data_IF_774283299534
#
_entry.id   IF_774283299534
#
_cell.length_a   1.000
_cell.length_b   1.000
_cell.length_c   1.000
_cell.angle_alpha   90.00
_cell.angle_beta   90.00
_cell.angle_gamma   90.00
#
_symmetry.space_group_name_H-M   'P 1'
#
loop_
_entity.id
_entity.type
_entity.pdbx_description
1 polymer ?
#
# COMPACT_ATOMS: atom_id res chain seq x y z
N UNK A 1 -61.56 -7.24 -4.89
CA UNK A 1 -60.61 -6.89 -4.12
C UNK A 1 -58.91 -7.41 -4.29
N UNK A 2 -58.39 -7.80 -5.57
CA UNK A 2 -57.24 -8.81 -5.18
C UNK A 2 -55.89 -8.18 -4.35
N UNK A 3 -55.45 -8.61 -3.22
CA UNK A 3 -54.49 -7.51 -2.60
C UNK A 3 -53.30 -8.71 -2.91
N UNK A 4 -52.88 -8.27 -3.78
CA UNK A 4 -51.21 -9.22 -3.97
C UNK A 4 -50.43 -8.80 -3.78
N UNK A 5 -49.29 -8.75 -2.59
CA UNK A 5 -48.06 -8.59 -1.84
C UNK A 5 -46.92 -7.88 -3.43
N UNK A 6 -46.18 -7.06 -3.56
CA UNK A 6 -45.21 -6.17 -4.41
C UNK A 6 -44.12 -7.70 -3.95
N UNK A 7 -44.08 -8.41 -5.20
CA UNK A 7 -42.76 -9.38 -5.48
C UNK A 7 -41.43 -8.78 -5.82
N UNK A 8 -40.24 -8.32 -4.92
CA UNK A 8 -39.32 -8.32 -5.18
C UNK A 8 -38.47 -9.09 -6.38
N UNK A 9 -38.81 -8.95 -7.64
CA UNK A 9 -38.59 -10.22 -8.45
C UNK A 9 -36.77 -9.87 -8.67
N UNK A 10 -36.41 -8.79 -8.51
CA UNK A 10 -34.89 -7.87 -8.34
C UNK A 10 -33.95 -8.52 -7.11
N UNK A 11 -34.63 -9.28 -6.37
CA UNK A 11 -33.59 -9.43 -5.13
C UNK A 11 -32.41 -10.25 -5.74
N UNK A 12 -32.18 -10.47 -6.37
CA UNK A 12 -31.14 -12.22 -6.89
C UNK A 12 -30.35 -11.82 -8.04
N UNK A 13 -30.97 -10.80 -8.67
CA UNK A 13 -30.46 -10.05 -9.99
C UNK A 13 -29.06 -9.82 -9.78
N UNK A 14 -28.18 -10.63 -10.48
CA UNK A 14 -26.55 -10.09 -10.33
C UNK A 14 -26.57 -8.94 -11.54
N UNK A 15 -26.61 -8.03 -10.91
CA UNK A 15 -26.61 -6.56 -12.63
C UNK A 15 -24.83 -7.08 -12.36
N UNK A 16 -24.96 -7.54 -13.41
CA UNK A 16 -22.86 -7.41 -14.14
C UNK A 16 -23.10 -5.79 -14.44
N UNK A 17 -22.05 -5.33 -13.70
CA UNK A 17 -21.69 -3.90 -14.36
C UNK A 17 -21.03 -3.48 -14.95
N UNK A 18 -21.69 -3.34 -15.75
CA UNK A 18 -21.13 -2.32 -17.35
C UNK A 18 -20.09 -3.20 -17.96
N UNK A 19 -20.27 -3.91 -18.76
CA UNK A 19 -18.95 -4.08 -19.85
C UNK A 19 -18.24 -2.83 -20.41
N UNK A 20 -18.42 -2.06 -20.22
CA UNK A 20 -17.51 -0.44 -20.56
C UNK A 20 -16.37 -0.21 -20.30
N UNK A 21 -16.27 -0.40 -18.91
CA UNK A 21 -15.37 -0.22 -17.91
C UNK A 21 -13.92 -1.42 -17.78
N UNK A 22 -13.02 -0.93 -17.21
CA UNK A 22 -11.51 -1.73 -17.23
C UNK A 22 -12.09 -2.67 -16.21
N UNK A 23 -11.65 -4.07 -16.25
CA UNK A 23 -11.89 -5.02 -15.60
C UNK A 23 -10.96 -4.94 -14.14
N UNK A 24 -11.95 -5.66 -13.06
CA UNK A 24 -10.75 -5.22 -11.32
C UNK A 24 -9.44 -6.01 -11.78
N UNK A 25 -9.00 -6.91 -12.35
CA UNK A 25 -7.14 -7.10 -12.90
C UNK A 25 -6.73 -5.42 -13.09
N UNK A 26 -7.30 -4.76 -14.45
CA UNK A 26 -6.87 -4.09 -14.85
C UNK A 26 -6.29 -2.50 -14.00
N UNK A 27 -7.83 -2.75 -13.33
CA UNK A 27 -7.69 -1.08 -12.26
C UNK A 27 -7.00 -2.01 -11.14
N UNK A 28 -6.79 -2.71 -10.74
CA UNK A 28 -5.18 -3.17 -10.10
C UNK A 28 -3.94 -3.05 -10.31
N UNK A 29 -3.99 -3.35 -11.98
CA UNK A 29 -2.91 -3.13 -12.39
C UNK A 29 -2.14 -1.75 -12.47
N UNK A 30 -3.06 -0.82 -12.50
CA UNK A 30 -2.47 0.61 -12.07
C UNK A 30 -2.53 0.47 -11.04
N UNK A 31 -0.91 1.16 -10.33
CA UNK A 31 -0.67 1.33 -9.11
C UNK A 31 -1.59 2.99 -8.56
N UNK A 32 -1.57 3.31 -9.51
CA UNK A 32 -2.48 4.85 -9.28
C UNK A 32 -3.83 4.63 -9.31
N UNK A 33 -4.47 3.90 -9.70
CA UNK A 33 -6.29 3.42 -9.28
C UNK A 33 -6.44 3.73 -7.56
N UNK A 34 -7.91 4.20 -7.59
CA UNK A 34 -8.86 4.17 -6.39
C UNK A 34 -8.79 2.86 -5.89
N UNK A 35 -8.69 1.80 -6.13
CA UNK A 35 -9.17 0.18 -6.17
C UNK A 35 -7.86 -0.38 -5.32
N UNK A 36 -6.47 -0.17 -6.56
CA UNK A 36 -4.98 -0.20 -6.02
C UNK A 36 -4.85 0.40 -4.51
N UNK A 37 -5.12 1.92 -4.33
CA UNK A 37 -5.25 2.75 -3.17
C UNK A 37 -6.07 1.93 -2.20
N UNK A 38 -7.20 1.94 -2.09
CA UNK A 38 -7.90 0.82 -0.95
C UNK A 38 -7.10 -0.10 -0.47
N UNK A 39 -6.27 -1.42 -1.61
CA UNK A 39 -5.83 -2.50 -1.49
C UNK A 39 -4.92 -2.20 -0.73
N UNK A 40 -3.81 -1.21 -0.70
CA UNK A 40 -2.78 -0.67 0.14
C UNK A 40 -3.35 -0.04 1.24
N UNK A 41 -3.88 0.69 1.44
CA UNK A 41 -4.63 1.40 2.81
C UNK A 41 -5.39 0.25 3.75
N UNK A 42 -5.87 -0.94 3.52
CA UNK A 42 -6.30 -2.08 3.81
C UNK A 42 -5.48 -3.09 4.77
N UNK A 43 -4.02 -3.39 3.35
CA UNK A 43 -2.80 -3.87 3.62
C UNK A 43 -2.38 -3.06 5.37
N UNK A 44 -2.20 -1.81 5.24
CA UNK A 44 -1.31 -0.64 5.53
C UNK A 44 -2.39 -0.67 7.06
N UNK A 45 -3.59 -0.93 7.31
CA UNK A 45 -4.92 -0.55 8.27
C UNK A 45 -4.69 -2.04 8.64
N UNK A 46 -3.79 -3.44 8.53
CA UNK A 46 -4.07 -4.08 9.47
C UNK A 46 -3.32 -4.37 10.72
N UNK A 47 -3.37 -3.89 11.79
CA UNK A 47 -3.31 -3.32 13.22
C UNK A 47 -1.91 -3.98 13.68
N UNK A 48 -1.74 -5.51 13.59
CA UNK A 48 -0.54 -5.86 13.52
C UNK A 48 -0.28 -6.93 12.63
N UNK A 49 0.65 -6.74 11.69
CA UNK A 49 1.13 -7.89 10.56
C UNK A 49 1.02 -9.05 11.56
N UNK A 50 1.16 -10.39 10.56
CA UNK A 50 1.51 -11.88 11.16
C UNK A 50 2.70 -11.96 11.27
N UNK A 51 3.63 -12.49 12.33
CA UNK A 51 4.91 -12.76 12.48
C UNK A 51 5.73 -13.37 11.07
N UNK A 52 5.09 -13.96 10.16
CA UNK A 52 5.50 -14.21 9.03
C UNK A 52 5.69 -13.17 7.96
N UNK A 53 4.54 -12.01 8.56
CA UNK A 53 4.98 -10.99 7.38
C UNK A 53 6.15 -10.28 7.94
N UNK A 54 6.21 -10.10 9.05
CA UNK A 54 7.34 -9.23 9.94
C UNK A 54 8.52 -9.42 9.30
N UNK A 55 9.07 -10.97 8.66
CA UNK A 55 10.18 -11.76 8.47
C UNK A 55 10.23 -11.62 7.33
N UNK A 56 9.47 -11.82 6.01
CA UNK A 56 9.48 -11.02 4.99
C UNK A 56 9.88 -9.79 4.38
N UNK A 57 9.50 -8.82 5.30
CA UNK A 57 9.50 -7.67 5.51
C UNK A 57 11.26 -6.98 6.12
N UNK A 58 11.36 -7.77 6.71
CA UNK A 58 12.61 -7.62 7.26
C UNK A 58 13.99 -8.23 6.10
N UNK A 59 13.44 -9.23 5.57
CA UNK A 59 14.06 -9.84 4.56
C UNK A 59 14.15 -8.61 3.42
N UNK A 60 13.36 -7.91 3.27
CA UNK A 60 13.41 -7.02 1.98
C UNK A 60 13.48 -5.87 2.51
N UNK A 61 13.86 -5.41 3.68
CA UNK A 61 14.54 -4.24 4.50
C UNK A 61 15.86 -4.32 4.14
N UNK A 62 16.56 -5.58 4.55
CA UNK A 62 17.90 -5.81 4.34
C UNK A 62 18.90 -5.91 3.21
N UNK A 63 17.43 -6.19 2.26
CA UNK A 63 17.88 -6.66 0.81
C UNK A 63 17.61 -5.27 0.20
N UNK A 64 17.34 -4.37 0.51
CA UNK A 64 16.52 -2.67 -0.35
C UNK A 64 18.41 -1.51 0.25
N UNK A 65 19.07 -2.36 1.18
CA UNK A 65 20.08 -1.29 1.11
C UNK A 65 20.06 -0.17 1.69
N UNK A 66 21.02 0.02 2.40
CA UNK A 66 21.23 0.90 4.29
C UNK A 66 20.97 2.74 3.96
N UNK A 67 20.01 2.57 3.34
CA UNK A 67 19.87 3.97 2.64
C UNK A 67 18.29 4.63 2.92
N UNK A 68 17.60 3.77 3.22
CA UNK A 68 15.77 4.00 3.73
C UNK A 68 15.53 4.65 5.16
N UNK A 69 16.52 4.06 6.33
CA UNK A 69 15.94 4.31 7.39
C UNK A 69 16.39 5.20 8.21
N UNK A 70 18.07 6.04 7.86
CA UNK A 70 19.07 6.80 8.80
C UNK A 70 18.47 8.31 8.81
N UNK A 71 18.09 8.20 10.18
CA UNK A 71 17.80 9.41 10.20
C UNK A 71 18.79 10.31 10.05
N UNK A 72 18.17 11.58 8.84
CA UNK A 72 18.97 12.48 8.36
C UNK A 72 19.51 13.53 9.57
N UNK A 73 20.62 12.55 9.96
CA UNK A 73 21.07 13.73 11.37
C UNK A 73 20.94 15.26 10.88
N UNK A 74 20.97 15.95 12.13
CA UNK A 74 20.79 16.68 11.57
C UNK A 74 21.70 17.80 11.51
N UNK A 75 21.86 19.24 11.66
CA UNK A 75 23.03 20.08 11.10
C UNK A 75 24.38 19.93 12.63
N UNK A 76 23.82 19.02 13.32
CA UNK A 76 25.65 18.40 13.99
C UNK A 76 26.17 17.21 13.03
N UNK A 77 25.90 16.09 12.90
CA UNK A 77 25.93 15.04 12.18
C UNK A 77 26.29 15.14 10.79
N UNK A 78 25.59 16.59 10.13
CA UNK A 78 26.41 17.41 8.92
C UNK A 78 27.65 17.69 8.87
N UNK A 79 27.48 18.77 10.11
CA UNK A 79 29.42 18.73 10.52
C UNK A 79 30.26 17.82 10.79
N UNK A 80 30.08 16.76 11.64
CA UNK A 80 30.61 15.84 11.91
C UNK A 80 31.17 15.14 10.49
N UNK A 81 30.13 14.88 9.70
CA UNK A 81 30.44 14.03 8.21
C UNK A 81 31.30 15.40 7.96
N UNK A 82 31.27 16.42 7.66
CA UNK A 82 32.31 17.40 6.94
C UNK A 82 33.85 17.56 7.88
N UNK A 83 33.51 17.37 9.03
CA UNK A 83 34.99 17.22 9.29
C UNK A 83 35.92 16.17 9.60
N UNK A 84 35.06 15.13 8.99
CA UNK A 84 35.79 13.77 9.60
C UNK A 84 36.39 13.39 7.60
N UNK A 85 35.11 13.90 6.57
CA UNK A 85 35.71 14.27 5.27
C UNK A 85 37.02 15.07 5.05
N UNK A 86 37.32 16.19 5.77
CA UNK A 86 38.66 17.38 5.71
C UNK A 86 39.68 16.41 6.50
N UNK A 87 39.39 15.83 7.55
CA UNK A 87 40.16 14.88 8.01
C UNK A 87 40.90 14.08 7.46
N UNK A 88 40.10 13.49 6.49
CA UNK A 88 40.91 11.80 5.24
C UNK A 88 41.35 12.45 4.14
N UNK A 89 41.58 13.94 3.65
CA UNK A 89 41.98 14.60 2.56
C UNK A 89 43.40 15.10 3.10
N UNK A 90 43.33 15.39 3.95
CA UNK A 90 44.84 15.49 5.12
C UNK A 90 45.74 14.34 5.58
#
# INVERSE_FOLDING_TARGET
MSRSKKKRSNANQLIFEDETGPNKAERFANPNSYEARKKRAMKDRKKNRSVYQKELDKQEAANAGDNQGRPKGGRLADKIRKMNAEKKAD
#
